data_IF_367130874834
#
_entry.id   IF_367130874834
#
_cell.length_a   1.000
_cell.length_b   1.000
_cell.length_c   1.000
_cell.angle_alpha   90.00
_cell.angle_beta   90.00
_cell.angle_gamma   90.00
#
_symmetry.space_group_name_H-M   'P 1'
#
loop_
_entity.id
_entity.type
_entity.pdbx_description
1 polymer ?
#
# COMPACT_ATOMS: atom_id res chain seq x y z
N UNK A 1 -24.02 -14.75 -4.92
CA UNK A 1 -23.18 -13.95 -4.25
C UNK A 1 -21.84 -14.12 -4.56
N UNK A 2 -20.37 -13.51 -5.56
CA UNK A 2 -19.42 -14.13 -5.70
C UNK A 2 -18.31 -13.78 -4.17
N UNK A 3 -17.89 -14.98 -4.23
CA UNK A 3 -17.06 -15.31 -2.81
C UNK A 3 -15.87 -14.59 -3.00
N UNK A 4 -15.06 -13.39 -2.44
CA UNK A 4 -13.80 -13.24 -2.80
C UNK A 4 -12.86 -13.49 -1.37
N UNK A 5 -11.47 -13.70 -2.06
CA UNK A 5 -10.82 -14.15 -1.41
C UNK A 5 -9.43 -13.52 -1.29
N UNK A 6 -8.67 -13.66 -0.32
CA UNK A 6 -7.31 -13.22 -0.07
C UNK A 6 -6.25 -14.08 -0.51
N UNK A 7 -4.97 -13.90 -0.98
CA UNK A 7 -4.38 -14.47 -1.08
C UNK A 7 -2.87 -14.00 -1.32
N UNK A 8 -1.95 -14.60 -1.23
CA UNK A 8 -0.78 -13.86 -1.57
C UNK A 8 -0.30 -13.53 -2.88
N UNK A 9 0.34 -12.29 -3.42
CA UNK A 9 0.55 -11.79 -4.14
C UNK A 9 1.86 -13.07 -4.81
N UNK A 10 1.40 -13.10 -6.20
CA UNK A 10 2.72 -13.46 -6.69
C UNK A 10 3.36 -12.85 -7.92
N UNK A 11 4.44 -13.26 -8.46
CA UNK A 11 5.31 -12.52 -10.15
C UNK A 11 4.26 -12.29 -11.15
N UNK A 12 3.22 -13.08 -11.43
CA UNK A 12 1.91 -13.43 -12.74
C UNK A 12 0.80 -11.55 -12.34
N UNK A 13 0.75 -11.66 -10.87
CA UNK A 13 0.13 -9.99 -10.39
C UNK A 13 0.50 -8.77 -11.09
N UNK A 14 2.25 -8.73 -11.63
CA UNK A 14 2.62 -7.06 -11.48
C UNK A 14 1.67 -7.00 -13.07
N UNK A 15 0.83 -7.48 -14.17
CA UNK A 15 0.26 -6.62 -15.11
C UNK A 15 -1.26 -6.15 -14.48
N UNK A 16 -1.66 -6.67 -13.66
CA UNK A 16 -2.86 -6.10 -12.39
C UNK A 16 -2.43 -4.98 -11.52
N UNK A 17 -1.34 -5.37 -10.82
CA UNK A 17 -1.05 -4.30 -10.04
C UNK A 17 -0.19 -2.86 -11.08
N UNK A 18 0.14 -3.32 -12.40
CA UNK A 18 0.64 -2.03 -13.12
C UNK A 18 -0.42 -1.65 -13.89
N UNK A 19 -1.45 -1.94 -14.28
CA UNK A 19 -2.91 -1.42 -14.68
C UNK A 19 -3.82 -0.46 -13.54
N UNK A 20 -3.61 -1.13 -12.22
CA UNK A 20 -3.95 0.30 -11.66
C UNK A 20 -2.92 0.85 -11.11
N UNK A 21 -1.41 1.09 -10.89
CA UNK A 21 -0.32 1.29 -10.36
C UNK A 21 -0.09 2.77 -11.18
N UNK A 22 -0.23 2.48 -12.58
CA UNK A 22 0.09 3.49 -13.79
C UNK A 22 -1.61 4.21 -14.45
N UNK A 23 -2.68 4.35 -13.35
CA UNK A 23 -3.78 5.13 -13.81
C UNK A 23 -3.40 6.45 -13.30
N UNK A 24 -3.58 7.28 -12.98
CA UNK A 24 -3.45 8.41 -12.89
C UNK A 24 -4.51 8.72 -11.58
N UNK A 25 -5.63 8.92 -12.34
CA UNK A 25 -6.85 8.56 -11.45
C UNK A 25 -6.44 8.03 -9.84
N UNK A 26 -5.83 7.39 -9.86
CA UNK A 26 -5.83 5.88 -8.71
C UNK A 26 -4.40 6.94 -7.74
N UNK A 27 -3.40 7.22 -9.21
CA UNK A 27 -1.95 7.54 -8.29
C UNK A 27 -1.63 9.30 -8.06
N UNK A 28 -2.92 10.45 -8.44
CA UNK A 28 -3.32 11.36 -7.83
C UNK A 28 -3.35 10.98 -6.11
N UNK A 29 -4.02 9.90 -5.76
CA UNK A 29 -3.99 9.67 -4.26
C UNK A 29 -3.41 8.82 -3.53
N UNK A 30 -2.02 8.30 -4.40
CA UNK A 30 -1.12 7.66 -3.77
C UNK A 30 0.13 8.00 -3.78
N UNK A 31 1.22 7.65 -3.30
CA UNK A 31 2.32 8.34 -2.74
C UNK A 31 3.24 8.51 -3.68
N UNK A 32 3.19 7.69 -5.22
CA UNK A 32 3.77 7.86 -6.18
C UNK A 32 3.40 7.82 -7.32
N UNK A 33 3.80 8.50 -7.93
CA UNK A 33 4.01 8.98 -9.60
C UNK A 33 2.87 7.77 -10.29
N UNK A 34 2.62 8.12 -11.25
CA UNK A 34 2.15 6.89 -12.17
C UNK A 34 3.26 5.89 -12.98
N UNK A 35 3.05 4.79 -12.82
CA UNK A 35 4.02 3.59 -12.78
C UNK A 35 4.11 4.19 -14.22
N UNK A 36 5.50 3.82 -14.90
CA UNK A 36 6.05 3.80 -16.17
C UNK A 36 6.65 2.21 -16.35
N UNK A 37 6.97 1.48 -15.71
CA UNK A 37 7.79 0.42 -15.79
C UNK A 37 6.95 -0.60 -14.66
N UNK A 38 6.64 -1.99 -15.20
CA UNK A 38 6.64 -3.30 -14.28
C UNK A 38 7.74 -3.71 -13.07
N UNK A 39 8.98 -2.79 -13.42
CA UNK A 39 10.38 -3.47 -12.79
C UNK A 39 10.14 -2.94 -11.39
N UNK A 40 9.76 -1.18 -11.04
CA UNK A 40 9.61 -1.39 -9.35
C UNK A 40 8.50 -2.40 -8.67
N UNK A 41 7.63 -2.64 -9.37
CA UNK A 41 6.50 -3.59 -8.82
C UNK A 41 7.09 -5.01 -8.84
N UNK A 42 7.96 -5.46 -9.70
CA UNK A 42 8.51 -6.91 -9.67
C UNK A 42 9.42 -7.12 -8.59
N UNK A 43 10.56 -6.02 -8.46
CA UNK A 43 11.73 -5.70 -7.64
C UNK A 43 10.43 -6.23 -5.82
N UNK A 44 9.26 -5.19 -5.87
CA UNK A 44 8.49 -5.36 -4.46
C UNK A 44 7.73 -6.54 -4.69
N UNK A 45 7.63 -7.73 -5.79
CA UNK A 45 6.82 -8.70 -5.63
C UNK A 45 7.99 -9.82 -5.06
N UNK A 46 9.22 -9.60 -5.34
CA UNK A 46 9.83 -10.57 -5.12
C UNK A 46 10.54 -10.89 -3.73
N UNK A 47 10.49 -8.98 -3.54
CA UNK A 47 10.78 -8.65 -1.82
C UNK A 47 9.89 -9.43 -0.79
N UNK A 48 8.44 -9.36 -0.84
CA UNK A 48 7.26 -8.89 -0.52
C UNK A 48 6.79 -10.33 -0.15
N UNK A 49 7.62 -11.58 -0.96
CA UNK A 49 8.00 -12.82 -0.34
C UNK A 49 7.87 -13.48 1.15
N UNK A 50 8.38 -12.09 1.17
CA UNK A 50 8.86 -12.31 3.21
C UNK A 50 8.01 -11.28 4.16
N UNK A 51 6.78 -10.32 3.72
CA UNK A 51 6.29 -9.66 4.85
C UNK A 51 4.78 -10.12 5.22
N UNK A 52 4.05 -11.09 5.71
CA UNK A 52 3.31 -10.91 5.84
C UNK A 52 3.06 -10.51 7.67
N UNK A 53 1.49 -9.54 7.80
CA UNK A 53 0.50 -9.04 8.39
C UNK A 53 1.21 -8.49 9.99
N UNK A 54 1.27 -7.59 9.67
CA UNK A 54 2.03 -6.81 10.95
C UNK A 54 1.06 -5.96 12.24
N UNK A 55 -0.19 -6.65 12.43
CA UNK A 55 -0.62 -6.52 13.96
C UNK A 55 -1.08 -4.79 13.62
N UNK A 56 -0.87 -3.92 12.59
CA UNK A 56 -0.97 -2.31 12.97
C UNK A 56 -1.79 -1.63 13.63
N UNK A 57 -1.99 -1.10 14.90
CA UNK A 57 -2.77 -0.36 15.48
C UNK A 57 -2.60 1.21 15.09
N UNK A 58 -3.94 1.51 14.97
CA UNK A 58 -4.88 3.02 14.62
C UNK A 58 -4.30 3.88 15.99
N UNK A 59 -3.05 4.50 15.76
CA UNK A 59 -2.94 5.84 17.10
C UNK A 59 -3.67 6.59 17.13
N UNK A 60 -3.63 7.61 15.92
CA UNK A 60 -4.95 8.72 15.87
C UNK A 60 -4.45 9.39 14.09
N UNK A 61 -4.94 10.51 14.01
CA UNK A 61 -5.16 11.33 12.87
C UNK A 61 -4.54 12.61 13.18
N UNK A 62 -3.57 13.22 12.30
CA UNK A 62 -2.97 13.95 12.20
C UNK A 62 -3.59 15.26 11.13
N UNK A 63 -4.67 16.14 11.62
CA UNK A 63 -5.55 16.84 10.79
C UNK A 63 -4.67 17.82 9.81
N UNK A 64 -5.40 17.80 8.57
CA UNK A 64 -4.43 18.65 7.27
C UNK A 64 -2.48 19.22 7.52
N UNK A 65 -2.36 17.65 7.78
CA UNK A 65 -0.78 17.67 8.39
C UNK A 65 0.26 17.50 7.55
N UNK A 66 -0.14 16.63 6.00
CA UNK A 66 0.38 15.84 5.34
C UNK A 66 0.44 17.05 3.85
N UNK A 67 1.32 17.85 3.32
CA UNK A 67 1.34 18.03 2.03
C UNK A 67 1.85 17.30 1.23
N UNK A 68 0.95 16.61 0.28
CA UNK A 68 1.00 15.66 -0.82
C UNK A 68 0.65 16.03 -2.33
N UNK A 69 1.64 16.30 -3.21
CA UNK A 69 0.81 16.70 -4.77
C UNK A 69 0.02 17.62 -4.83
N UNK A 70 0.58 18.96 -4.06
CA UNK A 70 -0.31 20.27 -4.07
C UNK A 70 -1.23 20.36 -3.04
N UNK A 71 -1.60 19.13 -2.60
CA UNK A 71 -3.00 19.18 -1.98
C UNK A 71 -2.51 19.40 0.17
N UNK A 72 -3.02 19.72 0.97
CA UNK A 72 -3.53 19.26 2.44
C UNK A 72 -3.78 18.29 2.49
N UNK A 73 -3.87 17.10 2.91
CA UNK A 73 -4.08 15.76 3.56
C UNK A 73 -3.83 15.74 4.87
N UNK A 74 -4.88 15.07 5.38
CA UNK A 74 -4.97 14.35 6.98
C UNK A 74 -4.19 12.82 6.85
N UNK A 75 -3.26 12.88 8.06
CA UNK A 75 -2.00 11.83 8.04
C UNK A 75 -2.91 10.82 9.17
N UNK A 76 -3.34 9.21 8.72
CA UNK A 76 -3.69 8.83 9.60
C UNK A 76 -1.92 7.59 10.16
N UNK A 77 -2.28 7.76 11.67
CA UNK A 77 -0.65 7.29 12.06
C UNK A 77 -1.58 5.85 12.33
N UNK A 78 -0.42 4.93 12.34
CA UNK A 78 -0.61 3.76 12.94
C UNK A 78 1.21 2.94 13.48
N UNK A 79 0.54 2.04 14.62
CA UNK A 79 2.19 1.51 15.50
C UNK A 79 1.95 0.50 15.60
N UNK A 80 2.97 -0.73 15.64
CA UNK A 80 3.16 -2.03 16.10
C UNK A 80 4.61 -2.02 16.70
N UNK A 81 4.44 -2.59 18.14
CA UNK A 81 5.13 -2.59 19.13
C UNK A 81 5.36 -4.16 19.04
N UNK A 82 6.45 -4.27 20.04
CA UNK A 82 6.77 -5.66 20.37
C UNK A 82 5.58 -6.51 21.13
N UNK A 83 4.85 -5.81 21.80
CA UNK A 83 3.51 -6.18 22.88
C UNK A 83 2.70 -6.40 21.66
N UNK A 84 2.29 -6.25 20.85
CA UNK A 84 1.33 -6.15 20.05
C UNK A 84 1.33 -7.49 19.00
N UNK A 85 2.16 -8.25 19.47
CA UNK A 85 1.92 -9.82 19.22
C UNK A 85 2.13 -10.63 20.12
N UNK A 86 1.56 -10.36 21.00
CA UNK A 86 1.27 -11.40 22.13
C UNK A 86 -0.24 -11.22 21.96
N UNK A 87 -1.06 -10.65 21.45
CA UNK A 87 -2.41 -10.90 21.28
C UNK A 87 -3.20 -11.14 20.01
#
# INVERSE_FOLDING_TARGET
METVTLRRFELSDVDAMMAWASDPEVAAFCRWEPYESTEPLLAYLRDTRVVGKAGFRREGVLRRHYWHKGRVRDLVMYSFISSDLLT
#
